data_IF_310029415713
#
_entry.id   IF_310029415713
#
_cell.length_a   1.000
_cell.length_b   1.000
_cell.length_c   1.000
_cell.angle_alpha   90.00
_cell.angle_beta   90.00
_cell.angle_gamma   90.00
#
_symmetry.space_group_name_H-M   'P 1'
#
loop_
_entity.id
_entity.type
_entity.pdbx_description
1 polymer ?
#
# COMPACT_ATOMS: atom_id res chain seq x y z
N UNK A 1 -22.63 22.81 -35.15
CA UNK A 1 -22.24 23.28 -34.24
C UNK A 1 -21.36 22.08 -33.75
N UNK A 2 -20.05 21.46 -34.70
CA UNK A 2 -19.49 20.40 -33.81
C UNK A 2 -18.03 20.92 -33.66
N UNK A 3 -18.25 20.41 -31.95
CA UNK A 3 -16.75 20.10 -31.60
C UNK A 3 -16.59 19.80 -30.54
N UNK A 4 -15.77 18.71 -30.10
CA UNK A 4 -15.02 17.81 -29.14
C UNK A 4 -15.28 17.70 -27.69
N UNK A 5 -16.54 17.30 -27.81
CA UNK A 5 -17.14 16.55 -26.79
C UNK A 5 -16.61 15.10 -25.83
N UNK A 6 -15.76 15.20 -25.11
CA UNK A 6 -15.00 13.91 -24.39
C UNK A 6 -16.26 12.74 -24.52
N UNK A 7 -15.79 11.81 -25.59
CA UNK A 7 -16.70 10.60 -25.43
C UNK A 7 -16.38 9.78 -24.23
N UNK A 8 -15.77 9.91 -23.48
CA UNK A 8 -15.78 9.10 -22.10
C UNK A 8 -16.19 9.27 -21.22
N UNK A 9 -17.42 10.88 -21.64
CA UNK A 9 -18.28 10.88 -20.26
C UNK A 9 -19.32 9.72 -20.03
N UNK A 10 -19.91 8.93 -21.51
CA UNK A 10 -21.08 7.66 -21.53
C UNK A 10 -20.73 6.63 -20.58
N UNK A 11 -19.22 6.01 -20.35
CA UNK A 11 -19.01 5.00 -20.07
C UNK A 11 -18.89 5.13 -18.63
N UNK A 12 -18.51 6.34 -18.03
CA UNK A 12 -18.65 6.70 -16.16
C UNK A 12 -19.74 6.78 -15.53
N UNK A 13 -21.28 7.15 -16.87
CA UNK A 13 -22.62 7.33 -16.00
C UNK A 13 -23.28 6.18 -16.48
N UNK A 14 -22.49 4.86 -17.33
CA UNK A 14 -22.96 3.86 -17.47
C UNK A 14 -22.28 2.50 -16.21
N UNK A 15 -21.73 2.88 -15.84
CA UNK A 15 -20.56 1.80 -14.92
C UNK A 15 -19.39 1.23 -15.91
N UNK A 16 -19.36 1.65 -17.23
CA UNK A 16 -18.61 1.19 -18.08
C UNK A 16 -17.30 1.75 -17.57
N UNK A 17 -16.78 2.62 -16.89
CA UNK A 17 -15.71 3.11 -16.51
C UNK A 17 -14.65 2.21 -15.88
N UNK A 18 -13.70 1.67 -16.29
CA UNK A 18 -12.49 1.33 -16.03
C UNK A 18 -11.32 1.85 -15.15
N UNK A 19 -11.31 1.52 -13.94
CA UNK A 19 -10.36 1.81 -13.22
C UNK A 19 -9.59 0.48 -12.60
N UNK A 20 -8.23 0.68 -11.88
CA UNK A 20 -7.41 -0.22 -11.37
C UNK A 20 -7.96 -1.31 -10.52
N UNK A 21 -8.76 -0.98 -9.78
CA UNK A 21 -9.94 -2.16 -9.05
C UNK A 21 -10.94 -3.09 -9.53
N UNK A 22 -10.86 -2.63 -11.14
CA UNK A 22 -12.01 -2.87 -11.87
C UNK A 22 -10.81 -4.59 -12.58
N UNK A 23 -9.78 -4.14 -12.70
CA UNK A 23 -8.77 -4.94 -13.55
C UNK A 23 -9.09 -6.81 -12.82
N UNK A 24 -9.18 -7.44 -14.04
CA UNK A 24 -8.80 -8.84 -13.24
C UNK A 24 -7.95 -9.68 -13.83
N UNK A 25 -7.02 -10.65 -13.16
CA UNK A 25 -6.30 -11.06 -13.99
C UNK A 25 -5.86 -12.70 -13.55
N UNK A 26 -5.57 -13.59 -14.40
CA UNK A 26 -5.42 -15.04 -13.77
C UNK A 26 -4.85 -14.79 -12.76
N UNK A 27 -4.42 -15.56 -11.60
CA UNK A 27 -3.86 -15.95 -10.39
C UNK A 27 -3.06 -14.73 -9.73
N UNK A 28 -4.27 -13.91 -9.79
CA UNK A 28 -4.47 -12.59 -9.12
C UNK A 28 -4.68 -12.37 -7.14
N UNK A 29 -3.59 -11.84 -6.84
CA UNK A 29 -3.55 -12.00 -5.35
C UNK A 29 -3.98 -10.84 -5.03
N UNK A 30 -4.01 -10.89 -3.56
CA UNK A 30 -4.17 -9.68 -3.01
C UNK A 30 -3.47 -9.12 -1.63
N UNK A 31 -3.21 -7.89 -1.59
CA UNK A 31 -2.18 -7.53 -0.87
C UNK A 31 -2.71 -7.21 0.40
N UNK A 32 -2.52 -6.77 1.93
CA UNK A 32 -2.59 -5.89 3.19
C UNK A 32 -1.62 -5.74 3.75
N UNK A 33 -1.85 -4.72 4.30
CA UNK A 33 -0.60 -3.38 5.10
C UNK A 33 -1.53 -3.31 6.34
N UNK A 34 -0.62 -4.25 7.30
CA UNK A 34 -0.42 -3.94 8.51
C UNK A 34 -0.07 -2.44 9.10
N UNK A 35 -0.71 -1.94 9.40
CA UNK A 35 -0.59 -0.15 9.79
C UNK A 35 -0.36 -0.17 11.52
N UNK A 36 0.70 0.49 11.87
CA UNK A 36 0.71 1.41 13.52
C UNK A 36 -0.22 1.44 13.83
N UNK A 37 -0.72 1.11 14.73
CA UNK A 37 -1.88 1.78 15.75
C UNK A 37 -1.41 3.19 16.57
N UNK A 38 -0.35 3.35 16.96
CA UNK A 38 0.74 4.29 17.56
C UNK A 38 1.20 5.49 16.12
N UNK A 39 1.04 6.42 16.80
CA UNK A 39 1.66 7.33 16.22
C UNK A 39 2.90 7.65 16.05
N UNK A 40 3.66 7.60 17.11
CA UNK A 40 5.21 7.25 17.36
C UNK A 40 5.32 6.28 18.32
N UNK A 41 6.41 5.00 18.14
CA UNK A 41 6.48 3.93 18.39
C UNK A 41 7.82 3.69 17.79
N UNK A 42 8.54 2.50 19.27
CA UNK A 42 9.73 1.37 18.63
C UNK A 42 8.77 0.23 18.31
N UNK A 43 9.18 -0.76 16.85
CA UNK A 43 8.86 -1.54 16.74
C UNK A 43 10.17 -2.55 17.36
N UNK A 44 9.29 -3.54 19.05
CA UNK A 44 10.28 -4.12 19.46
C UNK A 44 10.26 -5.96 19.31
N UNK A 45 9.33 -6.60 18.73
CA UNK A 45 9.10 -7.57 18.12
C UNK A 45 8.04 -7.96 16.95
N UNK A 46 7.95 -8.76 16.61
CA UNK A 46 6.77 -9.21 15.74
C UNK A 46 6.63 -10.24 15.44
N UNK A 47 5.40 -11.40 15.87
CA UNK A 47 5.49 -12.74 15.53
C UNK A 47 4.20 -12.85 14.48
N UNK A 48 5.24 -13.09 13.19
CA UNK A 48 4.69 -13.59 12.28
C UNK A 48 4.09 -14.70 11.22
N UNK A 49 4.49 -15.90 12.55
CA UNK A 49 3.66 -17.35 12.62
C UNK A 49 2.45 -17.71 12.10
N UNK A 50 1.61 -16.77 12.61
CA UNK A 50 0.44 -17.87 12.53
C UNK A 50 -0.24 -17.04 11.15
N UNK A 51 0.66 -15.80 10.99
CA UNK A 51 0.14 -15.18 9.77
C UNK A 51 0.39 -15.97 8.46
N UNK A 52 1.75 -16.86 8.29
CA UNK A 52 2.88 -17.58 7.54
C UNK A 52 1.68 -19.00 7.27
N UNK A 53 0.81 -19.27 8.70
CA UNK A 53 0.66 -20.54 8.44
C UNK A 53 -0.67 -20.73 7.80
N UNK A 54 -1.62 -19.33 7.57
CA UNK A 54 -2.99 -19.32 7.33
C UNK A 54 -3.02 -19.75 5.51
N UNK A 55 -3.72 -20.53 5.57
CA UNK A 55 -4.29 -20.75 4.70
C UNK A 55 -4.59 -19.72 3.27
N UNK A 56 -4.51 -19.88 2.29
CA UNK A 56 -4.72 -18.93 1.05
C UNK A 56 -3.21 -17.36 1.23
N UNK A 57 -2.38 -17.75 2.08
CA UNK A 57 -1.77 -16.84 2.30
C UNK A 57 -0.38 -16.99 1.75
N UNK A 58 0.01 -16.00 0.83
CA UNK A 58 0.92 -16.60 -0.40
C UNK A 58 2.42 -15.99 0.24
N UNK A 59 2.33 -14.81 0.96
CA UNK A 59 3.73 -14.36 1.56
C UNK A 59 3.63 -13.27 2.85
N UNK A 60 4.24 -13.13 3.74
CA UNK A 60 4.25 -12.15 4.33
C UNK A 60 5.40 -11.39 4.77
N UNK A 61 5.75 -10.06 4.31
CA UNK A 61 6.71 -9.29 4.55
C UNK A 61 6.72 -8.07 5.58
N UNK A 62 7.65 -8.30 5.90
CA UNK A 62 8.29 -7.75 7.26
C UNK A 62 9.90 -6.70 7.08
N UNK A 63 9.60 -5.19 7.49
CA UNK A 63 11.02 -4.90 7.08
C UNK A 63 12.34 -5.33 7.08
N UNK A 64 12.31 -6.14 8.65
CA UNK A 64 13.42 -7.17 8.55
C UNK A 64 13.63 -7.91 7.49
N UNK A 65 12.47 -8.67 6.80
CA UNK A 65 12.68 -10.04 5.65
C UNK A 65 12.85 -9.11 4.61
N UNK A 66 13.05 -7.53 4.00
CA UNK A 66 13.24 -6.68 2.79
C UNK A 66 14.75 -6.02 3.12
N UNK A 67 15.47 -6.09 4.26
CA UNK A 67 16.06 -5.78 4.59
C UNK A 67 17.50 -5.98 3.46
N UNK A 68 18.20 -4.66 3.06
CA UNK A 68 18.77 -4.95 1.97
C UNK A 68 18.40 -5.13 0.51
N UNK A 69 17.12 -5.55 0.19
CA UNK A 69 16.41 -5.68 -1.00
C UNK A 69 15.73 -4.33 -1.78
N UNK A 70 14.88 -4.10 -0.59
CA UNK A 70 14.33 -2.70 -0.97
C UNK A 70 15.15 -1.26 -0.22
N UNK A 71 15.67 -0.80 -0.89
CA UNK A 71 16.56 0.31 -0.25
C UNK A 71 15.30 1.28 0.45
N UNK A 72 15.88 2.01 1.29
CA UNK A 72 15.16 3.25 2.02
C UNK A 72 14.50 3.63 1.33
N UNK A 73 13.06 3.74 1.89
CA UNK A 73 12.08 4.62 1.55
C UNK A 73 11.74 5.71 1.96
N UNK A 74 12.65 6.56 2.04
CA UNK A 74 12.91 7.95 2.23
C UNK A 74 11.54 8.63 2.47
N UNK A 75 11.04 8.84 3.58
CA UNK A 75 10.49 10.21 3.54
C UNK A 75 10.69 11.56 2.86
N UNK A 76 9.65 12.12 1.94
CA UNK A 76 10.41 12.64 1.27
C UNK A 76 10.17 14.32 1.77
N UNK A 77 9.26 14.38 2.87
CA UNK A 77 8.75 15.25 3.65
C UNK A 77 9.90 15.23 5.44
N UNK A 78 10.48 16.80 5.43
CA UNK A 78 11.89 16.36 6.70
C UNK A 78 10.82 16.00 7.84
N UNK A 79 10.80 15.19 8.13
CA UNK A 79 11.25 14.45 9.59
C UNK A 79 12.04 14.68 10.24
N UNK A 80 12.45 16.62 10.28
CA UNK A 80 13.57 16.49 10.87
C UNK A 80 12.69 17.50 12.58
N UNK A 81 12.17 16.69 13.18
CA UNK A 81 11.09 16.54 14.77
C UNK A 81 12.49 15.36 15.14
N UNK A 82 13.76 16.18 15.76
CA UNK A 82 14.41 15.21 16.92
C UNK A 82 13.67 15.39 17.87
N UNK A 83 13.96 14.75 18.99
CA UNK A 83 13.24 14.92 19.75
C UNK A 83 13.77 15.88 20.80
N UNK A 84 15.18 15.92 20.36
CA UNK A 84 16.79 16.95 21.18
C UNK A 84 15.82 18.72 20.33
N UNK A 85 14.98 18.62 19.28
CA UNK A 85 14.39 19.45 19.09
C UNK A 85 12.73 20.00 19.69
N UNK A 86 12.58 19.98 20.68
CA UNK A 86 11.26 20.10 20.91
C UNK A 86 11.60 20.58 22.53
N UNK A 87 12.91 20.21 23.06
CA UNK A 87 13.33 21.24 24.32
C UNK A 87 13.87 22.77 24.35
#
# INVERSE_FOLDING_TARGET
>A
MTDVGWDSTSRFLTGRGQYVDDLRFDDEAFAFVLRSPHAHARIHDMDLTDARACEGVLLVLSGAAIEGVLGEMACKIPTTLRREDVE
#
